data_IF_585281679227
#
_entry.id   IF_585281679227
#
_cell.length_a   1.000
_cell.length_b   1.000
_cell.length_c   1.000
_cell.angle_alpha   90.00
_cell.angle_beta   90.00
_cell.angle_gamma   90.00
#
_symmetry.space_group_name_H-M   'P 1'
#
loop_
_entity.id
_entity.type
_entity.pdbx_description
1 polymer ?
#
# COMPACT_ATOMS: atom_id res chain seq x y z
N UNK A 1 6.96 -4.52 4.20
CA UNK A 1 6.84 -3.44 4.21
C UNK A 1 7.36 -2.46 4.23
N UNK A 2 7.81 -1.27 3.56
CA UNK A 2 8.89 -0.26 3.87
C UNK A 2 10.25 -0.59 4.48
N UNK A 3 11.00 -0.19 5.36
CA UNK A 3 11.47 0.01 5.98
C UNK A 3 12.09 -1.25 7.17
N UNK A 4 10.59 -1.61 7.32
CA UNK A 4 11.12 -3.13 7.85
C UNK A 4 11.27 -4.26 6.90
N UNK A 5 10.97 -4.52 5.64
CA UNK A 5 11.10 -4.97 5.00
C UNK A 5 12.46 -4.86 4.66
N UNK A 6 12.85 -3.84 4.80
CA UNK A 6 14.89 -3.52 4.49
C UNK A 6 15.79 -4.10 5.37
N UNK A 7 14.99 -3.50 7.30
CA UNK A 7 16.13 -4.22 7.55
C UNK A 7 15.92 -5.91 7.87
N UNK A 8 14.72 -6.92 7.48
CA UNK A 8 14.33 -8.08 7.81
C UNK A 8 15.14 -8.58 6.62
N UNK A 9 16.79 -8.56 6.49
CA UNK A 9 17.26 -9.47 5.69
C UNK A 9 17.16 -8.80 4.01
N UNK A 10 17.06 -8.04 3.31
CA UNK A 10 16.23 -8.05 2.31
C UNK A 10 17.53 -8.02 1.45
N UNK A 11 17.30 -8.12 0.12
CA UNK A 11 18.36 -8.31 -1.14
C UNK A 11 19.48 -7.30 -1.18
N UNK A 12 18.48 -6.02 -0.90
CA UNK A 12 19.65 -5.05 -1.08
C UNK A 12 20.56 -4.39 0.50
N UNK A 13 20.52 -5.27 1.33
CA UNK A 13 21.12 -5.39 2.14
C UNK A 13 21.77 -6.74 2.18
N UNK A 14 21.86 -7.54 1.32
CA UNK A 14 23.05 -8.52 1.00
C UNK A 14 22.39 -9.90 1.27
N UNK A 15 21.09 -9.77 1.79
CA UNK A 15 20.64 -11.36 1.69
C UNK A 15 20.79 -12.43 0.26
N UNK A 16 21.64 -13.03 0.87
CA UNK A 16 21.78 -14.50 -0.23
C UNK A 16 20.84 -14.94 -1.00
N UNK A 17 19.65 -15.17 -0.69
CA UNK A 17 18.46 -15.87 -1.27
C UNK A 17 17.64 -15.42 0.04
N UNK A 18 16.56 -14.79 -0.93
CA UNK A 18 15.52 -14.07 -0.68
C UNK A 18 14.13 -15.31 -1.20
N UNK A 19 12.98 -15.53 -1.04
CA UNK A 19 11.88 -16.40 -1.30
C UNK A 19 10.47 -15.49 -0.98
N UNK A 20 9.80 -15.68 -1.77
CA UNK A 20 8.15 -15.01 -1.30
C UNK A 20 7.04 -16.02 -1.63
N UNK A 21 6.53 -16.07 -0.96
CA UNK A 21 5.23 -16.83 -1.04
C UNK A 21 4.20 -16.17 -2.05
N UNK A 22 3.46 -16.85 -2.77
CA UNK A 22 2.25 -16.32 -3.58
C UNK A 22 1.33 -15.39 -2.73
N UNK A 23 1.09 -15.57 -1.54
CA UNK A 23 0.42 -14.98 -0.39
C UNK A 23 1.65 -13.70 0.22
N UNK A 24 2.72 -13.03 -0.26
CA UNK A 24 3.78 -12.40 0.16
C UNK A 24 3.02 -11.00 -0.54
N UNK A 25 3.27 -9.96 0.28
CA UNK A 25 3.02 -8.21 -0.37
C UNK A 25 3.96 -7.75 0.06
N UNK A 26 4.53 -6.89 -0.39
CA UNK A 26 6.10 -6.26 -0.51
C UNK A 26 5.50 -5.12 -1.36
N UNK A 27 5.32 -3.80 -0.41
CA UNK A 27 5.28 -2.74 -0.91
C UNK A 27 6.12 -1.34 0.31
N UNK A 28 5.70 -0.67 -0.56
CA UNK A 28 6.45 0.40 0.49
C UNK A 28 5.77 1.26 1.51
N UNK A 29 4.81 0.99 1.45
CA UNK A 29 3.23 0.88 3.14
C UNK A 29 2.33 0.24 2.28
N UNK A 30 1.22 0.13 3.57
CA UNK A 30 0.33 -0.50 3.44
C UNK A 30 -0.79 0.39 1.88
N UNK A 31 -1.81 -0.35 2.13
CA UNK A 31 -2.94 0.30 1.07
C UNK A 31 -3.78 1.74 1.36
N UNK A 32 -4.09 1.28 2.62
CA UNK A 32 -4.53 2.94 3.16
C UNK A 32 -3.54 4.26 3.26
N UNK A 33 -2.25 3.88 3.49
CA UNK A 33 -1.33 5.20 3.36
C UNK A 33 -1.00 5.42 1.80
N UNK A 34 -1.25 4.13 1.12
CA UNK A 34 -0.64 4.59 -0.02
C UNK A 34 -1.96 4.96 -1.06
N UNK A 35 -3.24 4.92 -0.25
CA UNK A 35 -4.42 5.75 -1.21
C UNK A 35 -4.83 7.33 -1.09
N UNK A 36 -4.18 7.40 0.67
CA UNK A 36 -4.10 8.62 0.88
C UNK A 36 -3.17 9.59 0.81
N UNK A 37 -2.00 8.84 -0.15
CA UNK A 37 -1.08 9.68 -0.70
C UNK A 37 -1.55 10.37 -2.11
N UNK A 38 -1.86 9.42 -2.63
CA UNK A 38 -2.22 8.57 -4.18
C UNK A 38 -3.32 10.17 -4.87
N UNK A 39 -4.52 9.79 -3.86
CA UNK A 39 -5.90 10.36 -4.15
C UNK A 39 -5.75 11.21 -3.56
N UNK A 40 -5.27 12.09 -2.50
CA UNK A 40 -4.82 13.03 -1.41
C UNK A 40 -5.85 14.07 -2.67
N UNK A 41 -5.84 14.80 -3.41
CA UNK A 41 -6.32 15.62 -3.97
C UNK A 41 -7.89 15.45 -4.79
N UNK A 42 -8.40 14.37 -4.67
CA UNK A 42 -9.70 14.17 -4.91
C UNK A 42 -10.72 13.66 -3.46
N UNK A 43 -10.07 12.93 -2.20
CA UNK A 43 -10.10 12.94 -1.13
C UNK A 43 -10.36 14.40 -0.47
N UNK A 44 -9.46 15.57 -0.64
CA UNK A 44 -9.62 16.85 0.10
C UNK A 44 -10.63 17.25 -1.12
N UNK A 45 -11.14 17.25 -2.15
CA UNK A 45 -12.20 18.25 -2.93
C UNK A 45 -13.38 17.40 -2.57
N UNK A 46 -14.35 16.18 -2.43
CA UNK A 46 -14.84 15.67 -1.77
C UNK A 46 -15.10 15.79 -0.76
N UNK A 47 -16.66 16.24 -0.57
CA UNK A 47 -17.48 16.45 0.86
C UNK A 47 -18.29 15.70 1.61
N UNK A 48 -18.57 15.01 1.06
CA UNK A 48 -19.56 14.22 1.57
C UNK A 48 -19.01 13.01 1.91
N UNK A 49 -18.90 12.84 3.65
CA UNK A 49 -18.30 11.97 4.03
C UNK A 49 -18.71 10.50 3.58
N UNK A 50 -19.80 10.04 3.57
CA UNK A 50 -20.26 8.67 3.28
C UNK A 50 -20.11 8.65 1.71
N UNK A 51 -19.78 9.54 0.61
CA UNK A 51 -19.21 9.22 -0.61
C UNK A 51 -17.94 8.43 -0.69
N UNK A 52 -17.02 9.84 0.50
CA UNK A 52 -15.30 9.37 0.36
C UNK A 52 -15.16 8.29 0.93
N UNK A 53 -16.00 7.47 1.59
CA UNK A 53 -15.55 6.30 2.56
C UNK A 53 -15.78 5.37 1.67
N UNK A 54 -16.79 5.26 0.41
CA UNK A 54 -17.20 4.04 -0.11
C UNK A 54 -15.99 4.13 -1.20
N UNK A 55 -16.04 5.71 -1.57
CA UNK A 55 -14.25 5.00 -2.83
C UNK A 55 -13.51 4.86 -2.09
N UNK A 56 -13.13 5.53 -1.05
CA UNK A 56 -11.64 5.00 -0.08
C UNK A 56 -11.43 3.67 -0.26
N UNK A 57 -12.74 2.59 0.24
CA UNK A 57 -12.70 1.44 0.09
C UNK A 57 -12.64 0.76 -1.42
N UNK A 58 -13.20 1.28 -2.28
CA UNK A 58 -12.76 0.96 -3.22
C UNK A 58 -11.54 1.08 -4.03
N UNK A 59 -10.75 2.19 -3.68
CA UNK A 59 -9.74 1.99 -4.07
C UNK A 59 -8.79 1.76 -3.16
N UNK A 60 -8.88 1.27 -2.43
CA UNK A 60 -8.50 0.38 -1.44
C UNK A 60 -8.30 -1.25 -1.87
N UNK A 61 -8.97 -1.59 -2.44
CA UNK A 61 -9.15 -3.14 -3.10
C UNK A 61 -8.84 -3.01 -4.12
N UNK A 62 -8.65 -2.23 -5.21
CA UNK A 62 -8.16 -1.64 -6.22
C UNK A 62 -6.62 -1.96 -6.21
N UNK A 63 -6.11 -1.25 -5.33
CA UNK A 63 -4.52 -1.44 -4.40
C UNK A 63 -4.20 -2.56 -4.33
N UNK A 64 -4.50 -3.38 -3.90
CA UNK A 64 -4.35 -4.80 -3.24
C UNK A 64 -4.44 -5.39 -4.23
N UNK A 65 -5.53 -5.10 -5.35
CA UNK A 65 -5.80 -6.40 -6.25
C UNK A 65 -4.72 -6.53 -7.42
N UNK A 66 -3.47 -5.30 -7.33
CA UNK A 66 -2.85 -5.11 -8.31
C UNK A 66 -1.66 -5.79 -8.10
#
# INVERSE_FOLDING_TARGET
YGGAHIVMSCKQLRGDINYAWPSAEIAVMGAEGAVEVLYSKEIAAEKDPEKLAVVLEEKKKEYNDL
#
